data_IF_994092861807
#
_entry.id   IF_994092861807
#
_cell.length_a   1.000
_cell.length_b   1.000
_cell.length_c   1.000
_cell.angle_alpha   90.00
_cell.angle_beta   90.00
_cell.angle_gamma   90.00
#
_symmetry.space_group_name_H-M   'P 1'
#
loop_
_entity.id
_entity.type
_entity.pdbx_description
1 polymer ?
#
# COMPACT_ATOMS: atom_id res chain seq x y z
N UNK A 1 -9.95 -11.28 20.55
CA UNK A 1 -8.69 -11.50 19.83
C UNK A 1 -7.96 -10.78 18.24
N UNK A 2 -6.69 -11.04 18.89
CA UNK A 2 -5.77 -9.95 17.61
C UNK A 2 -4.73 -11.22 16.84
N UNK A 3 -4.94 -11.11 15.95
CA UNK A 3 -4.03 -12.09 14.78
C UNK A 3 -3.42 -11.65 13.79
N UNK A 4 -2.25 -11.61 13.76
CA UNK A 4 -1.28 -11.06 13.44
C UNK A 4 -0.60 -11.83 11.98
N UNK A 5 -0.87 -11.14 10.43
CA UNK A 5 -0.59 -11.98 9.49
C UNK A 5 0.69 -11.31 8.91
N UNK A 6 1.61 -11.95 7.61
CA UNK A 6 2.23 -11.02 6.28
C UNK A 6 1.68 -11.20 4.99
N UNK A 7 1.39 -10.41 4.96
CA UNK A 7 1.50 -10.08 2.82
C UNK A 7 3.13 -10.22 2.31
N UNK A 8 3.60 -11.22 1.89
CA UNK A 8 4.83 -11.05 1.15
C UNK A 8 4.52 -10.84 -0.34
N UNK A 9 5.14 -9.73 -0.97
CA UNK A 9 5.00 -9.36 -2.57
C UNK A 9 6.18 -8.77 -3.10
N UNK A 10 6.26 -8.61 -4.47
CA UNK A 10 7.53 -8.33 -5.40
C UNK A 10 6.91 -7.01 -5.74
N UNK A 11 7.75 -6.25 -5.97
CA UNK A 11 6.90 -4.72 -6.79
C UNK A 11 8.26 -4.83 -7.63
N UNK A 12 7.79 -3.70 -8.87
CA UNK A 12 8.42 -2.87 -9.76
C UNK A 12 9.19 -1.57 -9.74
N UNK A 13 8.52 -1.29 -8.93
CA UNK A 13 9.16 0.11 -8.24
C UNK A 13 8.19 1.57 -9.52
N UNK A 14 8.89 2.48 -8.83
CA UNK A 14 8.29 3.52 -9.98
C UNK A 14 7.30 3.84 -10.33
N UNK A 15 6.16 3.98 -8.96
CA UNK A 15 4.79 3.96 -8.80
C UNK A 15 3.87 2.80 -9.11
N UNK A 16 4.58 1.29 -8.68
CA UNK A 16 4.03 0.37 -8.78
C UNK A 16 2.85 0.05 -7.98
N UNK A 17 1.69 -0.12 -8.67
CA UNK A 17 0.20 0.12 -7.80
C UNK A 17 -0.45 -1.67 -8.28
N UNK A 18 -0.45 -2.26 -6.81
CA UNK A 18 -0.72 -3.41 -6.29
C UNK A 18 -2.20 -4.01 -5.91
N UNK A 19 -3.07 -4.02 -6.63
CA UNK A 19 -4.10 -4.30 -6.15
C UNK A 19 -4.00 -6.21 -5.11
N UNK A 20 -3.96 -5.21 -3.50
CA UNK A 20 -3.72 -6.56 -2.50
C UNK A 20 -4.81 -7.04 -1.80
N UNK A 21 -6.29 -6.50 -2.13
CA UNK A 21 -7.38 -6.81 -1.62
C UNK A 21 -7.90 -8.56 -1.90
N UNK A 22 -7.14 -9.38 -2.92
CA UNK A 22 -7.96 -10.93 -2.77
C UNK A 22 -6.60 -11.54 -1.28
N UNK A 23 -5.70 -11.12 -1.47
CA UNK A 23 -4.84 -11.68 -0.11
C UNK A 23 -5.33 -10.88 1.53
N UNK A 24 -5.96 -9.69 1.43
CA UNK A 24 -6.26 -9.49 2.91
C UNK A 24 -7.86 -10.04 3.27
N UNK A 25 -8.61 -10.20 1.90
CA UNK A 25 -10.14 -10.96 1.98
C UNK A 25 -9.48 -12.23 2.64
N UNK A 26 -8.83 -13.00 1.95
CA UNK A 26 -8.10 -14.62 1.74
C UNK A 26 -7.65 -14.29 3.69
N UNK A 27 -7.01 -13.43 3.81
CA UNK A 27 -6.24 -13.32 5.43
C UNK A 27 -6.97 -13.41 6.77
N UNK A 28 -8.71 -12.41 6.10
CA UNK A 28 -9.66 -12.02 7.27
C UNK A 28 -10.47 -13.88 7.43
N UNK A 29 -10.87 -14.50 6.24
CA UNK A 29 -11.51 -15.50 5.89
C UNK A 29 -10.66 -16.37 6.74
N UNK A 30 -9.69 -16.18 6.88
CA UNK A 30 -8.89 -18.53 7.80
C UNK A 30 -9.11 -18.01 9.21
N UNK A 31 -9.30 -16.83 9.73
CA UNK A 31 -9.29 -15.94 10.96
C UNK A 31 -10.46 -17.08 11.46
N UNK A 32 -10.68 -17.02 12.64
CA UNK A 32 -11.98 -17.24 13.46
C UNK A 32 -12.41 -16.07 13.94
N UNK A 33 -12.13 -14.97 13.38
CA UNK A 33 -12.86 -13.29 14.21
C UNK A 33 -13.80 -13.19 12.52
N UNK A 34 -14.64 -13.00 13.29
CA UNK A 34 -16.39 -12.72 12.35
C UNK A 34 -16.35 -11.51 12.27
N UNK A 35 -16.10 -10.52 13.42
CA UNK A 35 -16.25 -8.94 13.01
C UNK A 35 -15.28 -8.33 13.48
N UNK A 36 -14.77 -7.20 13.00
CA UNK A 36 -13.82 -6.23 13.68
C UNK A 36 -12.77 -5.44 12.60
N UNK A 37 -12.00 -5.16 12.54
CA UNK A 37 -10.83 -4.09 11.50
C UNK A 37 -9.65 -5.10 11.41
N UNK A 38 -9.75 -4.69 9.78
CA UNK A 38 -7.81 -4.82 9.60
C UNK A 38 -7.33 -3.90 9.85
N UNK A 39 -6.15 -4.11 10.02
CA UNK A 39 -4.66 -2.96 10.33
C UNK A 39 -4.23 -3.51 9.31
N UNK A 40 -3.44 -2.69 8.06
CA UNK A 40 -2.30 -3.01 7.10
C UNK A 40 -1.45 -2.10 7.29
N UNK A 41 -0.09 -2.45 7.42
CA UNK A 41 1.01 -1.43 7.80
C UNK A 41 2.10 -1.51 6.50
N UNK A 42 3.11 -1.16 5.70
CA UNK A 42 4.05 -1.50 5.12
C UNK A 42 4.95 -1.10 6.03
N UNK A 43 6.11 -2.17 6.32
CA UNK A 43 7.52 -2.09 6.26
C UNK A 43 8.49 -1.40 5.52
N UNK A 44 9.02 -0.11 5.75
CA UNK A 44 10.08 0.71 4.50
C UNK A 44 9.08 2.23 4.50
N UNK A 45 9.88 2.57 3.38
CA UNK A 45 9.78 4.07 3.91
C UNK A 45 9.67 4.80 2.11
N UNK A 46 9.71 3.64 1.75
CA UNK A 46 9.44 4.14 -0.08
C UNK A 46 8.18 3.55 -0.67
N UNK A 47 7.39 2.96 0.51
CA UNK A 47 6.42 2.46 -0.52
C UNK A 47 4.85 2.92 0.33
N UNK A 48 3.94 2.99 0.13
CA UNK A 48 2.52 3.20 1.27
C UNK A 48 1.23 2.30 0.86
N UNK A 49 0.10 2.73 1.45
CA UNK A 49 -1.38 1.61 1.61
C UNK A 49 -1.84 2.76 1.47
N UNK A 50 -3.31 2.44 0.02
CA UNK A 50 -4.43 3.51 0.08
C UNK A 50 -5.74 2.65 -0.55
N UNK A 51 -6.77 3.46 -0.74
CA UNK A 51 -8.13 2.31 -1.57
C UNK A 51 -7.76 3.16 -2.58
N UNK A 52 -8.05 2.63 -3.69
CA UNK A 52 -8.65 3.06 -5.15
C UNK A 52 -9.18 2.35 -6.18
N UNK A 53 -10.13 3.09 -6.81
CA UNK A 53 -10.43 2.41 -7.88
C UNK A 53 -9.65 1.45 -8.61
N UNK A 54 -9.18 -0.13 -8.91
CA UNK A 54 -8.64 -0.76 -9.65
C UNK A 54 -8.79 -1.10 -10.97
N UNK A 55 -9.14 0.56 -11.62
CA UNK A 55 -9.60 0.80 -13.10
C UNK A 55 -7.96 1.63 -13.85
N UNK A 56 -7.63 1.03 -15.01
CA UNK A 56 -6.39 1.21 -15.98
C UNK A 56 -6.04 2.84 -16.15
N UNK A 57 -7.82 3.78 -16.36
CA UNK A 57 -7.27 4.95 -16.69
C UNK A 57 -7.48 5.98 -15.51
N UNK A 58 -7.90 5.10 -13.72
CA UNK A 58 -7.07 5.92 -12.93
C UNK A 58 -5.87 5.70 -12.84
N UNK A 59 -5.71 4.62 -12.84
CA UNK A 59 -4.51 3.99 -12.45
C UNK A 59 -3.41 5.33 -13.26
N UNK A 60 -3.34 5.45 -14.73
CA UNK A 60 -2.52 6.42 -14.83
C UNK A 60 -2.97 7.72 -14.56
N UNK A 61 -4.20 8.11 -14.33
CA UNK A 61 -4.35 9.61 -13.56
C UNK A 61 -3.79 9.49 -12.28
N UNK A 62 -3.47 8.61 -11.67
CA UNK A 62 -3.04 8.76 -10.73
C UNK A 62 -1.49 8.43 -10.39
N UNK A 63 -1.07 7.59 -11.27
CA UNK A 63 0.31 7.62 -11.57
C UNK A 63 0.99 9.36 -12.08
N UNK A 64 0.07 9.57 -13.04
CA UNK A 64 0.48 11.09 -13.86
C UNK A 64 0.41 12.47 -12.23
N UNK A 65 -0.13 12.12 -11.76
CA UNK A 65 -0.49 12.94 -10.49
C UNK A 65 0.48 12.99 -9.23
N UNK A 66 1.14 11.97 -9.35
CA UNK A 66 2.57 11.64 -8.54
C UNK A 66 3.53 12.46 -9.19
N UNK A 67 3.59 12.06 -10.29
CA UNK A 67 5.14 12.87 -11.16
C UNK A 67 4.94 14.36 -11.28
N UNK A 68 3.77 14.81 -11.21
CA UNK A 68 3.20 16.07 -11.16
C UNK A 68 3.31 16.82 -10.12
N UNK A 69 3.22 16.22 -8.95
CA UNK A 69 3.59 17.06 -7.23
C UNK A 69 4.86 16.77 -6.71
N UNK A 70 5.30 15.39 -6.99
CA UNK A 70 6.60 14.67 -6.62
C UNK A 70 7.40 14.31 -7.53
N UNK A 71 7.81 15.29 -8.85
CA UNK A 71 8.92 14.35 -10.03
C UNK A 71 9.76 14.06 -9.40
N UNK A 72 10.33 13.14 -10.41
CA UNK A 72 11.67 12.06 -10.16
C UNK A 72 13.23 12.97 -10.70
N UNK A 73 12.44 14.13 -11.17
CA UNK A 73 13.65 14.71 -12.18
C UNK A 73 14.56 15.81 -11.91
N UNK A 74 13.85 16.13 -10.13
CA UNK A 74 14.21 17.17 -9.34
C UNK A 74 15.07 16.86 -8.26
N UNK A 75 16.02 18.13 -7.94
CA UNK A 75 17.24 17.99 -6.62
C UNK A 75 16.10 17.09 -5.84
N UNK A 76 16.90 16.49 -4.97
CA UNK A 76 16.08 16.06 -3.76
C UNK A 76 17.62 15.68 -2.91
N UNK A 77 17.43 16.48 -1.18
CA UNK A 77 18.55 16.50 -0.75
C UNK A 77 18.59 15.29 -0.29
N UNK A 78 17.81 14.30 -0.12
CA UNK A 78 18.71 12.79 0.38
C UNK A 78 19.18 12.12 -0.57
N UNK A 79 19.18 12.43 -1.82
CA UNK A 79 19.98 12.05 -3.01
C UNK A 79 21.04 12.49 -2.92
N UNK A 80 21.90 13.97 -2.63
CA UNK A 80 22.67 14.35 -2.46
C UNK A 80 23.40 13.78 -1.05
N UNK A 81 22.73 13.61 -0.21
CA UNK A 81 23.67 12.42 0.84
C UNK A 81 23.75 11.11 0.23
N UNK A 82 22.73 10.74 -0.12
CA UNK A 82 22.90 8.88 -0.26
C UNK A 82 23.11 8.59 -1.66
N UNK A 83 22.97 9.46 -2.45
CA UNK A 83 23.37 8.88 -4.30
C UNK A 83 22.71 7.95 -5.13
N UNK A 84 21.43 7.59 -4.17
CA UNK A 84 20.55 6.48 -4.14
C UNK A 84 19.27 6.93 -5.34
N UNK A 85 19.01 8.30 -5.32
CA UNK A 85 18.44 8.82 -6.38
C UNK A 85 16.78 8.57 -6.02
N UNK A 86 16.53 8.49 -4.83
CA UNK A 86 14.96 7.86 -4.44
C UNK A 86 14.56 8.48 -3.45
N UNK A 87 14.83 10.02 -3.75
CA UNK A 87 14.24 10.85 -2.52
C UNK A 87 12.51 11.30 -2.74
N UNK A 88 12.39 11.27 -4.08
CA UNK A 88 11.18 11.18 -4.54
C UNK A 88 10.06 10.11 -3.78
N UNK A 89 10.97 9.15 -3.69
CA UNK A 89 10.09 7.75 -3.25
C UNK A 89 9.82 8.33 -1.77
N UNK A 90 10.68 7.96 -0.93
CA UNK A 90 10.63 8.55 0.60
C UNK A 90 9.54 9.93 0.40
N UNK A 91 9.26 10.66 -0.36
CA UNK A 91 8.04 12.04 -0.34
C UNK A 91 6.85 11.05 -0.45
N UNK A 92 6.99 10.69 -1.55
CA UNK A 92 5.67 9.90 -1.96
C UNK A 92 5.03 8.90 -1.31
N UNK A 93 5.66 8.04 -0.52
CA UNK A 93 5.39 7.43 0.32
C UNK A 93 4.90 7.92 1.63
N UNK A 94 5.85 8.76 2.08
CA UNK A 94 5.44 9.85 3.98
C UNK A 94 3.97 10.37 3.41
N UNK A 95 3.62 11.22 2.13
CA UNK A 95 2.67 11.88 1.59
C UNK A 95 1.48 10.84 1.80
N UNK A 96 1.59 9.59 1.17
CA UNK A 96 0.34 8.68 1.18
C UNK A 96 0.17 7.87 2.31
N UNK A 97 1.11 7.39 2.97
CA UNK A 97 0.81 6.75 4.09
C UNK A 97 0.97 5.80 4.32
N UNK A 98 1.42 5.15 5.54
CA UNK A 98 1.91 3.74 5.50
C UNK A 98 1.17 2.32 6.20
N UNK A 99 -0.17 2.97 6.58
CA UNK A 99 -1.01 2.25 7.28
C UNK A 99 -2.34 2.43 6.80
N UNK A 100 -3.27 1.67 6.82
CA UNK A 100 -4.58 1.82 6.38
C UNK A 100 -5.39 0.71 7.67
N UNK A 101 -6.53 1.39 7.65
CA UNK A 101 -7.74 0.37 8.70
C UNK A 101 -8.91 0.52 8.20
N UNK A 102 -9.30 -1.01 7.71
CA UNK A 102 -10.53 -1.49 6.85
C UNK A 102 -11.54 -2.37 8.18
N UNK A 103 -12.75 -1.97 8.21
CA UNK A 103 -13.38 -2.69 9.40
C UNK A 103 -14.17 -4.14 8.18
N UNK A 104 -14.41 -5.02 9.27
CA UNK A 104 -15.03 -5.91 8.36
C UNK A 104 -16.62 -6.81 9.54
N UNK A 105 -17.07 -7.34 8.69
CA UNK A 105 -18.64 -7.96 9.15
C UNK A 105 -18.95 -9.19 8.37
N UNK A 106 -18.72 -10.27 9.13
CA UNK A 106 -18.90 -11.16 9.14
C UNK A 106 -17.85 -12.14 7.94
N UNK A 107 -16.81 -12.03 8.52
CA UNK A 107 -15.33 -12.01 7.97
C UNK A 107 -15.44 -11.39 6.27
N UNK A 108 -16.14 -10.15 6.06
CA UNK A 108 -16.20 -9.49 5.00
C UNK A 108 -15.67 -7.96 5.07
N UNK A 109 -14.75 -7.64 3.88
CA UNK A 109 -14.24 -6.11 4.38
C UNK A 109 -15.38 -5.51 3.76
N UNK A 110 -15.61 -3.75 4.73
CA UNK A 110 -16.57 -3.54 4.13
C UNK A 110 -16.23 -2.54 2.98
N UNK A 111 -15.41 -2.50 2.36
CA UNK A 111 -15.30 -1.86 1.16
C UNK A 111 -16.47 -1.32 0.07
N UNK A 112 -16.16 -0.61 -0.64
CA UNK A 112 -17.33 0.03 -1.67
C UNK A 112 -16.98 -1.36 -2.78
N UNK A 113 -18.10 -1.32 -3.91
CA UNK A 113 -18.11 -1.87 -5.22
C UNK A 113 -17.07 -1.95 -5.70
N UNK A 114 -15.98 -0.47 -6.18
CA UNK A 114 -15.12 0.31 -6.86
C UNK A 114 -14.05 0.68 -5.96
N UNK A 115 -13.86 -0.34 -4.69
CA UNK A 115 -12.77 0.12 -3.33
C UNK A 115 -11.81 -1.03 -3.98
N UNK A 116 -10.76 -1.17 -3.91
CA UNK A 116 -9.65 -1.91 -3.41
C UNK A 116 -8.75 -1.54 -3.19
N UNK A 117 -7.84 -1.99 -1.78
CA UNK A 117 -6.71 -1.90 -1.28
C UNK A 117 -5.62 -2.31 -2.07
N UNK A 118 -4.76 -1.06 -2.19
CA UNK A 118 -3.57 -0.82 -2.88
C UNK A 118 -2.21 -0.96 -2.20
N UNK A 119 -1.27 -1.41 -2.75
CA UNK A 119 0.24 -0.91 -2.09
C UNK A 119 0.84 -0.31 -3.20
N UNK A 120 1.56 1.16 -3.12
CA UNK A 120 2.06 1.96 -3.71
C UNK A 120 3.27 2.07 -3.83
N UNK A 121 4.05 1.57 -4.79
CA UNK A 121 5.89 1.54 -4.43
C UNK A 121 6.33 2.41 -5.34
N UNK A 122 6.99 3.50 -4.73
CA UNK A 122 7.20 4.56 -5.05
C UNK A 122 9.09 4.36 -5.49
N UNK A 123 9.81 3.68 -4.75
CA UNK A 123 10.80 2.82 -4.97
C UNK A 123 11.19 2.91 -6.47
N UNK A 124 12.85 3.25 -7.03
CA UNK A 124 13.25 3.50 -8.13
C UNK A 124 13.62 2.30 -8.89
N UNK A 125 13.51 0.89 -7.80
CA UNK A 125 13.95 -0.12 -8.38
C UNK A 125 12.78 -0.82 -7.81
N UNK A 126 12.48 -2.40 -8.34
CA UNK A 126 12.01 -3.84 -7.83
C UNK A 126 12.77 -4.11 -6.22
N UNK A 127 11.33 -4.37 -5.28
CA UNK A 127 11.67 -4.87 -3.84
C UNK A 127 10.73 -5.79 -4.03
N UNK A 128 11.43 -6.39 -3.03
CA UNK A 128 10.80 -7.29 -1.97
C UNK A 128 9.78 -6.78 -0.79
N UNK A 129 8.31 -6.79 -0.81
CA UNK A 129 8.02 -6.09 0.58
C UNK A 129 6.97 -7.05 0.98
N UNK A 130 6.78 -6.35 2.70
CA UNK A 130 6.16 -7.08 3.45
C UNK A 130 4.96 -6.42 4.23
N UNK A 131 3.91 -6.69 3.83
CA UNK A 131 2.70 -5.69 4.89
C UNK A 131 2.58 -6.88 5.78
N UNK A 132 2.28 -5.81 7.18
CA UNK A 132 2.26 -6.51 8.38
C UNK A 132 0.26 -6.24 8.18
N UNK A 133 -0.15 -7.56 8.45
CA UNK A 133 -2.16 -7.68 8.30
C UNK A 133 -2.18 -7.48 9.95
N UNK A 134 -3.11 -6.80 11.10
CA UNK A 134 -3.43 -7.28 12.21
C UNK A 134 -4.82 -7.22 12.40
N UNK A 135 -5.43 -8.05 12.55
CA UNK A 135 -6.58 -8.53 12.25
C UNK A 135 -7.31 -8.26 13.91
N UNK A 136 -7.79 -7.68 14.34
CA UNK A 136 -8.58 -7.29 15.81
C UNK A 136 -10.38 -7.24 15.70
N UNK A 137 -10.77 -7.99 17.07
CA UNK A 137 -11.89 -8.71 17.02
C UNK A 137 -12.76 -9.52 17.85
N UNK A 138 -14.05 -9.58 17.22
CA UNK A 138 -14.85 -11.01 17.87
C UNK A 138 -15.30 -12.09 17.27
#
# INVERSE_FOLDING_TARGET
MVVTKKISLQTKGNCDIIDITPQVEQQVAETDINNGTATLFITGSTAGISTIEFESGLLSDFQSMWERNIPQNIPYNHDRRWGDGNGHSHVGASLLGASLVVPFNDKRLTLGTWQQIVLVDFDNRPRSRQIILQIMGD
#
